data_IF_364734075622
#
_entry.id   IF_364734075622
#
_cell.length_a   1.000
_cell.length_b   1.000
_cell.length_c   1.000
_cell.angle_alpha   90.00
_cell.angle_beta   90.00
_cell.angle_gamma   90.00
#
_symmetry.space_group_name_H-M   'P 1'
#
loop_
_entity.id
_entity.type
_entity.pdbx_description
1 polymer ?
#
# COMPACT_ATOMS: atom_id res chain seq x y z
N UNK A 1 9.13 9.43 19.34
CA UNK A 1 8.31 8.17 18.04
C UNK A 1 7.30 8.02 18.51
N UNK A 2 5.92 8.28 18.08
CA UNK A 2 4.70 8.60 18.69
C UNK A 2 3.56 7.30 18.22
N UNK A 3 3.17 5.95 19.32
CA UNK A 3 2.98 4.86 18.82
C UNK A 3 1.24 5.34 17.96
N UNK A 4 1.42 4.77 16.78
CA UNK A 4 0.11 4.93 16.75
C UNK A 4 -1.16 3.73 17.58
N UNK A 5 -2.63 3.70 17.65
CA UNK A 5 -3.52 3.31 17.88
C UNK A 5 -4.12 1.91 17.53
N UNK A 6 -4.21 1.11 18.08
CA UNK A 6 -4.69 0.17 17.44
C UNK A 6 -6.02 0.07 17.00
N UNK A 7 -5.95 -0.27 15.79
CA UNK A 7 -7.62 -0.27 14.72
C UNK A 7 -8.15 -1.33 15.15
N UNK A 8 -9.38 -1.13 16.29
CA UNK A 8 -10.32 -1.69 16.51
C UNK A 8 -11.44 -1.94 15.47
N UNK A 9 -11.20 -3.67 15.26
CA UNK A 9 -12.23 -3.76 14.09
C UNK A 9 -12.65 -5.20 15.19
N UNK A 10 -14.31 -3.98 15.22
CA UNK A 10 -15.44 -4.51 15.60
C UNK A 10 -16.12 -5.80 14.93
N UNK A 11 -15.43 -7.02 14.88
CA UNK A 11 -16.19 -8.10 14.50
C UNK A 11 -17.46 -8.40 15.49
N UNK A 12 -19.09 -8.38 14.27
CA UNK A 12 -19.91 -8.56 14.90
C UNK A 12 -19.96 -9.98 15.73
N UNK A 13 -20.15 -10.17 16.71
CA UNK A 13 -20.43 -11.65 17.70
C UNK A 13 -21.93 -11.81 17.19
N UNK A 14 -22.60 -13.27 16.31
CA UNK A 14 -22.92 -13.31 15.60
C UNK A 14 -23.42 -14.41 17.43
N UNK A 15 -24.45 -14.17 17.44
CA UNK A 15 -25.44 -15.13 19.19
C UNK A 15 -25.50 -16.54 18.62
N UNK A 16 -24.88 -17.33 19.43
CA UNK A 16 -25.14 -18.13 19.88
C UNK A 16 -27.08 -18.73 20.15
N UNK A 17 -27.57 -19.11 19.19
CA UNK A 17 -28.55 -19.69 19.27
C UNK A 17 -28.85 -21.41 19.40
N UNK A 18 -28.19 -22.10 20.48
CA UNK A 18 -28.62 -23.11 20.69
C UNK A 18 -29.74 -23.44 20.26
N UNK A 19 -29.92 -24.42 19.21
CA UNK A 19 -31.10 -25.54 19.48
C UNK A 19 -30.68 -27.06 19.31
N UNK A 20 -30.49 -27.52 20.20
CA UNK A 20 -30.03 -28.97 20.55
C UNK A 20 -31.01 -30.04 20.32
N UNK A 21 -30.72 -30.89 19.52
CA UNK A 21 -31.26 -32.33 18.81
C UNK A 21 -30.18 -32.41 17.80
N UNK A 22 -29.62 -33.88 18.19
CA UNK A 22 -28.87 -34.93 17.28
C UNK A 22 -27.17 -34.38 16.68
N UNK A 23 -26.81 -33.69 16.64
CA UNK A 23 -25.31 -33.69 16.74
C UNK A 23 -24.35 -34.62 16.54
N UNK A 24 -25.18 -35.95 16.42
CA UNK A 24 -24.38 -37.38 16.95
C UNK A 24 -24.69 -38.54 15.73
N UNK A 25 -23.64 -38.35 14.66
CA UNK A 25 -23.82 -39.28 13.73
C UNK A 25 -23.99 -38.85 12.31
N UNK A 26 -23.67 -37.83 11.72
CA UNK A 26 -23.94 -37.33 10.25
C UNK A 26 -23.90 -38.89 9.05
N UNK A 27 -24.28 -39.50 8.88
CA UNK A 27 -24.22 -40.92 7.92
C UNK A 27 -23.06 -40.48 7.32
N UNK A 28 -22.18 -41.84 7.02
CA UNK A 28 -21.00 -41.83 5.91
C UNK A 28 -21.31 -41.30 4.55
N UNK A 29 -22.90 -41.46 4.49
CA UNK A 29 -23.25 -40.70 3.16
C UNK A 29 -23.45 -39.23 3.28
N UNK A 30 -24.14 -38.45 4.27
CA UNK A 30 -24.04 -37.33 4.43
C UNK A 30 -22.41 -36.56 4.83
N UNK A 31 -21.54 -37.23 5.72
CA UNK A 31 -20.14 -37.11 6.04
C UNK A 31 -19.63 -36.87 4.11
N UNK A 32 -19.98 -37.93 3.25
CA UNK A 32 -19.46 -37.90 2.01
C UNK A 32 -19.54 -36.66 1.30
N UNK A 33 -21.18 -36.01 1.16
CA UNK A 33 -21.80 -35.37 0.42
C UNK A 33 -21.42 -34.04 0.85
N UNK A 34 -21.47 -33.80 2.05
CA UNK A 34 -20.53 -32.26 2.69
C UNK A 34 -19.23 -32.23 2.17
N UNK A 35 -18.30 -33.27 2.19
CA UNK A 35 -16.94 -32.99 1.69
C UNK A 35 -17.05 -32.73 0.79
N UNK A 36 -18.08 -33.40 -0.52
CA UNK A 36 -17.36 -33.18 -1.69
C UNK A 36 -17.95 -31.97 -2.10
N UNK A 37 -19.09 -31.06 -1.66
CA UNK A 37 -19.42 -29.79 -1.70
C UNK A 37 -18.80 -28.83 -1.09
N UNK A 38 -18.24 -29.56 -0.10
CA UNK A 38 -17.08 -28.19 0.66
C UNK A 38 -16.21 -27.99 -0.13
N UNK A 39 -15.15 -28.98 -1.18
CA UNK A 39 -14.36 -29.49 -1.59
C UNK A 39 -14.33 -29.06 -2.96
N UNK A 40 -16.03 -28.60 -3.56
CA UNK A 40 -16.21 -28.31 -4.75
C UNK A 40 -16.09 -26.63 -4.09
N UNK A 41 -16.91 -26.24 -3.36
CA UNK A 41 -16.86 -24.74 -3.02
C UNK A 41 -15.70 -24.17 -3.05
N UNK A 42 -14.55 -25.16 -2.31
CA UNK A 42 -13.14 -24.40 -2.09
C UNK A 42 -12.77 -24.40 -3.34
N UNK A 43 -12.64 -24.95 -4.53
CA UNK A 43 -11.73 -25.44 -5.81
C UNK A 43 -12.53 -24.24 -6.27
N UNK A 44 -14.18 -24.07 -6.35
CA UNK A 44 -14.54 -22.64 -7.04
C UNK A 44 -14.27 -21.28 -6.35
N UNK A 45 -13.38 -21.10 -5.28
CA UNK A 45 -13.21 -19.66 -4.73
C UNK A 45 -11.39 -19.83 -4.80
N UNK A 46 -10.85 -20.54 -4.97
CA UNK A 46 -9.61 -20.45 -5.92
C UNK A 46 -9.64 -20.39 -7.76
N UNK A 47 -10.30 -20.92 -8.12
CA UNK A 47 -10.34 -20.29 -9.54
C UNK A 47 -11.17 -19.11 -9.28
N UNK A 48 -12.05 -18.54 -9.01
CA UNK A 48 -12.12 -16.94 -9.03
C UNK A 48 -11.03 -16.17 -8.46
N UNK A 49 -10.77 -16.93 -7.18
CA UNK A 49 -9.10 -15.65 -7.15
C UNK A 49 -8.30 -15.84 -8.19
N UNK A 50 -8.13 -16.78 -8.97
CA UNK A 50 -6.97 -17.23 -10.09
C UNK A 50 -7.69 -15.86 -11.39
N UNK A 51 -8.97 -15.46 -11.61
CA UNK A 51 -9.61 -15.27 -12.22
C UNK A 51 -9.40 -13.55 -11.90
N UNK A 52 -9.66 -13.36 -10.69
CA UNK A 52 -8.85 -11.52 -10.61
C UNK A 52 -7.88 -11.52 -10.58
N UNK A 53 -6.75 -12.23 -10.45
CA UNK A 53 -5.21 -12.33 -10.84
C UNK A 53 -5.00 -11.71 -12.19
N UNK A 54 -6.06 -12.67 -13.11
CA UNK A 54 -5.25 -12.48 -14.33
C UNK A 54 -6.28 -10.86 -14.78
N UNK A 55 -7.18 -10.74 -13.96
CA UNK A 55 -8.06 -9.22 -14.40
C UNK A 55 -6.57 -7.99 -14.25
N UNK A 56 -5.82 -8.26 -13.22
CA UNK A 56 -5.26 -7.51 -12.82
C UNK A 56 -4.24 -7.64 -13.66
N UNK A 57 -3.37 -8.44 -13.81
CA UNK A 57 -1.57 -8.76 -14.02
C UNK A 57 -1.73 -8.42 -15.67
N UNK A 58 -1.60 -6.94 -16.52
CA UNK A 58 -1.79 -6.77 -17.81
C UNK A 58 -0.89 -7.24 -18.84
N UNK A 59 0.03 -8.31 -18.13
CA UNK A 59 0.58 -9.71 -19.32
C UNK A 59 0.17 -11.00 -18.95
N UNK A 60 -1.07 -11.07 -19.01
CA UNK A 60 -1.61 -12.12 -18.67
C UNK A 60 -3.07 -11.91 -19.90
N UNK A 61 -2.45 -12.66 -20.95
CA UNK A 61 -3.67 -12.71 -21.74
C UNK A 61 -5.04 -13.89 -21.73
N UNK A 62 -6.28 -13.93 -21.81
CA UNK A 62 -7.01 -14.86 -22.11
C UNK A 62 -6.85 -16.15 -22.17
N UNK A 63 -5.64 -16.20 -23.91
CA UNK A 63 -5.05 -17.38 -23.69
C UNK A 63 -4.02 -18.23 -22.35
N UNK A 64 -3.58 -17.54 -21.98
CA UNK A 64 -2.39 -17.56 -20.66
C UNK A 64 -3.66 -18.27 -19.52
N UNK A 65 -4.75 -17.33 -19.22
CA UNK A 65 -4.91 -17.87 -18.07
C UNK A 65 -5.60 -19.29 -17.70
N UNK A 66 -5.19 -20.03 -18.88
CA UNK A 66 -5.61 -21.50 -18.68
C UNK A 66 -4.54 -22.17 -17.89
N UNK A 67 -3.04 -21.81 -17.68
CA UNK A 67 -2.05 -22.34 -16.53
C UNK A 67 -1.93 -21.60 -15.30
N UNK A 68 -2.46 -22.43 -14.09
CA UNK A 68 -2.06 -21.90 -13.11
C UNK A 68 -0.48 -21.60 -12.90
N UNK A 69 0.71 -22.47 -13.11
CA UNK A 69 1.91 -21.96 -13.31
C UNK A 69 1.94 -20.98 -13.83
N UNK A 70 1.66 -20.68 -15.37
CA UNK A 70 1.65 -18.95 -16.04
C UNK A 70 1.37 -18.10 -15.20
N UNK A 71 -0.24 -18.05 -14.56
CA UNK A 71 -0.44 -16.77 -13.89
C UNK A 71 0.49 -16.87 -12.93
N UNK A 72 0.35 -17.60 -11.89
CA UNK A 72 1.90 -17.53 -10.74
C UNK A 72 3.07 -16.80 -11.01
N UNK A 73 3.74 -17.24 -11.81
CA UNK A 73 5.06 -17.01 -12.62
C UNK A 73 4.94 -14.99 -13.29
N UNK A 74 3.51 -15.05 -13.77
CA UNK A 74 3.76 -13.89 -14.49
C UNK A 74 3.44 -12.70 -13.37
N UNK A 75 2.48 -13.16 -12.56
CA UNK A 75 1.88 -12.34 -11.27
C UNK A 75 3.63 -12.10 -10.32
N UNK A 76 3.81 -12.97 -10.33
CA UNK A 76 5.31 -12.65 -9.37
C UNK A 76 6.11 -11.47 -10.20
N UNK A 77 6.28 -11.62 -11.23
CA UNK A 77 7.24 -10.67 -12.33
C UNK A 77 6.63 -9.51 -12.03
N UNK A 78 5.62 -9.39 -11.99
CA UNK A 78 4.49 -7.99 -12.15
C UNK A 78 4.43 -7.23 -10.95
N UNK A 79 4.72 -7.94 -9.70
CA UNK A 79 4.79 -7.40 -8.71
C UNK A 79 6.26 -6.98 -8.51
N UNK A 80 7.37 -7.90 -8.73
CA UNK A 80 8.85 -7.31 -8.88
C UNK A 80 8.81 -6.37 -9.70
N UNK A 81 8.30 -5.92 -11.12
CA UNK A 81 8.14 -5.02 -11.99
C UNK A 81 7.83 -3.58 -11.34
N UNK A 82 6.61 -3.66 -10.86
CA UNK A 82 5.95 -2.64 -9.93
C UNK A 82 6.84 -2.32 -8.55
N UNK A 83 7.79 -2.90 -8.15
CA UNK A 83 8.47 -2.66 -6.63
C UNK A 83 9.77 -1.81 -7.45
N UNK A 84 10.02 -2.27 -8.80
CA UNK A 84 11.38 -1.39 -9.17
C UNK A 84 10.58 0.04 -9.71
N UNK A 85 9.80 -0.22 -10.52
CA UNK A 85 9.31 1.57 -10.57
C UNK A 85 8.57 2.44 -9.73
N UNK A 86 8.20 1.90 -8.64
CA UNK A 86 7.53 2.47 -7.49
C UNK A 86 9.25 2.77 -7.05
N UNK A 87 10.29 2.23 -6.93
CA UNK A 87 11.59 2.45 -6.24
C UNK A 87 11.98 3.68 -6.93
N UNK A 88 12.11 3.96 -8.36
CA UNK A 88 12.29 4.68 -9.49
C UNK A 88 11.61 5.89 -9.52
N UNK A 89 10.64 6.14 -8.91
CA UNK A 89 9.10 6.87 -8.81
C UNK A 89 9.78 7.67 -7.19
N UNK A 90 10.22 7.26 -6.51
CA UNK A 90 10.75 7.56 -4.86
C UNK A 90 11.86 8.19 -5.33
N UNK A 91 12.66 7.45 -6.41
CA UNK A 91 14.22 8.43 -6.06
C UNK A 91 14.02 9.46 -6.90
N UNK A 92 12.89 9.62 -8.18
CA UNK A 92 13.04 11.16 -8.62
C UNK A 92 12.41 12.33 -7.88
N UNK A 93 11.01 11.57 -7.07
CA UNK A 93 10.33 12.11 -6.37
C UNK A 93 11.27 12.98 -4.94
N UNK A 94 12.46 12.36 -4.86
CA UNK A 94 13.02 12.81 -3.77
C UNK A 94 14.71 13.63 -4.44
N UNK A 95 14.88 13.60 -5.43
CA UNK A 95 15.46 14.36 -6.29
C UNK A 95 14.70 15.48 -6.84
N UNK A 96 13.28 15.34 -6.65
CA UNK A 96 12.93 16.74 -7.41
C UNK A 96 12.23 18.01 -6.00
N UNK A 97 12.20 16.84 -4.97
CA UNK A 97 11.84 17.94 -3.58
C UNK A 97 12.94 18.04 -2.62
N UNK A 98 14.48 17.39 -3.16
CA UNK A 98 15.47 17.60 -2.30
C UNK A 98 16.37 18.87 -3.36
N UNK A 99 16.39 19.80 -3.09
CA UNK A 99 17.84 20.82 -2.75
C UNK A 99 16.90 21.74 -3.65
N UNK A 100 16.10 22.69 -2.94
CA UNK A 100 15.94 23.71 -2.51
C UNK A 100 16.85 24.38 -1.17
N UNK A 101 18.14 24.16 -1.13
CA UNK A 101 18.66 24.58 0.15
C UNK A 101 18.63 25.92 0.45
N UNK A 102 18.75 26.30 1.84
CA UNK A 102 18.47 27.85 2.70
C UNK A 102 19.88 28.52 1.41
N UNK A 103 20.48 28.03 1.26
CA UNK A 103 21.41 28.67 0.33
C UNK A 103 21.25 28.73 -1.38
N UNK A 104 20.30 28.02 -1.83
CA UNK A 104 19.88 28.27 -3.17
C UNK A 104 18.49 29.40 -3.10
N UNK A 105 18.15 28.96 -2.24
CA UNK A 105 17.28 30.50 -1.88
C UNK A 105 17.68 31.55 -1.70
N UNK A 106 18.60 32.10 -0.54
CA UNK A 106 19.48 33.17 -0.41
C UNK A 106 20.45 33.43 -1.57
N UNK A 107 20.65 32.78 -2.24
CA UNK A 107 20.87 33.35 -3.63
C UNK A 107 20.15 33.45 -4.67
N UNK A 108 19.38 33.18 -4.58
CA UNK A 108 17.78 33.28 -6.13
C UNK A 108 17.55 34.51 -5.56
N UNK A 109 17.50 34.86 -4.20
CA UNK A 109 16.99 36.37 -3.65
C UNK A 109 18.09 37.49 -4.14
N UNK A 110 19.50 37.40 -3.74
CA UNK A 110 20.21 37.77 -4.09
C UNK A 110 20.31 38.45 -5.49
N UNK A 111 20.22 37.08 -6.27
CA UNK A 111 20.30 37.45 -8.01
C UNK A 111 18.95 38.31 -8.47
N UNK A 112 18.40 38.09 -7.57
CA UNK A 112 16.89 39.05 -8.09
C UNK A 112 16.82 40.24 -7.63
N UNK A 113 18.05 40.72 -6.86
CA UNK A 113 17.69 42.49 -7.09
C UNK A 113 16.71 42.29 -5.59
N UNK A 114 16.46 41.99 -4.60
CA UNK A 114 15.37 41.99 -3.48
C UNK A 114 15.69 41.81 -2.24
N UNK A 115 16.13 43.45 -1.91
CA UNK A 115 15.04 43.96 -0.35
C UNK A 115 16.28 43.47 0.57
N UNK A 116 17.67 42.74 1.10
CA UNK A 116 18.20 43.30 2.14
C UNK A 116 19.75 43.97 2.27
N UNK A 117 19.97 45.23 0.93
CA UNK A 117 21.43 46.21 1.41
C UNK A 117 20.45 47.68 2.12
N UNK A 118 20.17 48.21 3.40
CA UNK A 118 20.83 48.89 2.93
C UNK A 118 20.86 49.42 4.89
N UNK A 119 19.95 48.72 5.70
CA UNK A 119 19.74 49.02 6.95
C UNK A 119 20.44 48.84 8.31
N UNK A 120 21.73 47.76 7.89
CA UNK A 120 22.29 47.40 9.58
C UNK A 120 23.33 48.67 9.76
N UNK A 121 23.74 49.56 8.40
CA UNK A 121 25.03 50.39 9.04
C UNK A 121 24.88 51.40 9.75
N UNK A 122 23.34 51.58 10.22
CA UNK A 122 23.29 52.96 10.81
C UNK A 122 22.77 52.46 12.44
N UNK A 123 23.23 51.45 13.05
CA UNK A 123 23.30 51.08 14.72
C UNK A 123 24.64 51.44 15.02
N UNK A 124 25.20 52.62 14.65
CA UNK A 124 26.36 52.96 15.53
C UNK A 124 25.81 53.93 16.50
N UNK A 125 26.40 53.57 17.39
CA UNK A 125 27.10 54.68 18.70
C UNK A 125 25.97 55.67 19.45
N UNK A 126 25.38 55.41 19.63
CA UNK A 126 24.24 56.79 21.11
C UNK A 126 24.21 56.04 22.30
N UNK A 127 25.22 56.00 23.30
CA UNK A 127 25.33 55.71 24.42
C UNK A 127 26.76 55.78 24.77
N UNK A 128 27.33 56.94 24.81
CA UNK A 128 28.38 57.35 25.89
C UNK A 128 27.91 58.51 25.69
N UNK A 129 27.94 58.94 26.91
CA UNK A 129 28.74 59.98 27.75
C UNK A 129 27.63 61.32 27.57
N UNK A 130 27.81 62.43 28.77
CA UNK A 130 28.48 62.48 29.91
C UNK A 130 27.38 61.65 30.77
#
# INVERSE_FOLDING_TARGET
>A
MSALPPLNVAVPANESKSSTSNSSFLTAAEKKAHHIASEKKRREQIRLAFDKIVAVVPDLSSQEARSELSILTKSTNYIDSLRKENHKLLEVYKNKKGHITNEDVINRIKEKGGFLGEDLASIKDESASP
#
